data_IF_487619308076
#
_entry.id   IF_487619308076
#
_cell.length_a   1.000
_cell.length_b   1.000
_cell.length_c   1.000
_cell.angle_alpha   90.00
_cell.angle_beta   90.00
_cell.angle_gamma   90.00
#
_symmetry.space_group_name_H-M   'P 1'
#
loop_
_entity.id
_entity.type
_entity.pdbx_description
1 polymer ?
#
# COMPACT_ATOMS: atom_id res chain seq x y z
N UNK A 1 2.12 -23.94 20.59
CA UNK A 1 2.43 -22.48 19.27
C UNK A 1 0.97 -22.70 18.50
N UNK A 2 0.77 -21.16 17.90
CA UNK A 2 -0.31 -21.64 17.14
C UNK A 2 0.61 -21.28 15.78
N UNK A 3 -0.03 -22.04 14.48
CA UNK A 3 1.02 -21.79 13.22
C UNK A 3 0.05 -21.26 11.73
N UNK A 4 0.65 -20.09 11.77
CA UNK A 4 0.34 -19.32 10.99
C UNK A 4 0.91 -19.24 9.44
N UNK A 5 0.18 -19.15 8.46
CA UNK A 5 0.81 -19.60 7.22
C UNK A 5 -0.05 -18.44 6.21
N UNK A 6 1.53 -17.10 5.36
CA UNK A 6 0.53 -16.30 4.71
C UNK A 6 0.80 -17.02 3.09
N UNK A 7 0.10 -16.91 2.40
CA UNK A 7 -0.07 -17.58 0.82
C UNK A 7 0.06 -16.36 -0.17
N UNK A 8 0.82 -16.15 -0.49
CA UNK A 8 1.32 -14.75 -1.34
C UNK A 8 1.85 -15.01 -2.86
N UNK A 9 1.68 -13.93 -3.30
CA UNK A 9 1.91 -13.80 -4.94
C UNK A 9 3.57 -14.54 -4.80
N UNK A 10 4.46 -13.62 -4.76
CA UNK A 10 5.94 -13.78 -4.72
C UNK A 10 6.60 -12.58 -4.43
N UNK A 11 7.14 -12.61 -3.23
CA UNK A 11 8.48 -11.83 -1.75
C UNK A 11 9.04 -11.05 -2.87
N UNK A 12 10.12 -11.53 -3.68
CA UNK A 12 10.75 -11.35 -4.35
C UNK A 12 10.63 -9.59 -5.07
N UNK A 13 9.53 -9.44 -5.26
CA UNK A 13 9.08 -7.67 -5.45
C UNK A 13 8.61 -6.77 -4.58
N UNK A 14 9.60 -5.72 -5.13
CA UNK A 14 9.38 -4.68 -4.11
C UNK A 14 7.89 -3.03 -3.84
N UNK A 15 7.15 -4.24 -3.49
CA UNK A 15 5.75 -3.67 -3.59
C UNK A 15 5.32 -3.26 -2.47
N UNK A 16 4.49 -2.30 -1.98
CA UNK A 16 3.85 -2.12 -1.06
C UNK A 16 3.00 -3.21 -0.25
N UNK A 17 2.75 -4.42 -0.75
CA UNK A 17 1.80 -5.78 -0.77
C UNK A 17 2.91 -7.05 0.12
N UNK A 18 4.11 -6.66 -0.48
CA UNK A 18 5.45 -7.75 -0.31
C UNK A 18 6.18 -6.53 1.03
N UNK A 19 6.00 -5.40 0.92
CA UNK A 19 6.61 -4.68 2.17
C UNK A 19 5.98 -5.30 3.67
N UNK A 20 4.62 -4.82 3.66
CA UNK A 20 3.59 -5.57 4.63
C UNK A 20 3.43 -6.46 5.06
N UNK A 21 3.17 -7.87 3.94
CA UNK A 21 3.26 -9.20 4.46
C UNK A 21 4.79 -9.52 5.01
N UNK A 22 5.77 -9.02 4.69
CA UNK A 22 7.32 -9.20 5.58
C UNK A 22 7.13 -8.90 6.90
N UNK A 23 6.62 -6.84 7.09
CA UNK A 23 6.35 -6.87 8.52
C UNK A 23 5.58 -7.38 9.08
N UNK A 24 4.53 -7.82 8.95
CA UNK A 24 3.26 -8.64 9.49
C UNK A 24 3.82 -9.77 10.26
N UNK A 25 4.27 -10.69 9.13
CA UNK A 25 4.70 -11.78 9.21
C UNK A 25 6.23 -11.70 10.16
N UNK A 26 6.81 -10.95 10.29
CA UNK A 26 8.27 -10.75 11.02
C UNK A 26 7.55 -10.40 12.37
N UNK A 27 6.41 -9.40 12.53
CA UNK A 27 6.34 -9.33 14.13
C UNK A 27 5.11 -10.07 14.66
N UNK A 28 4.81 -10.85 13.73
CA UNK A 28 3.86 -11.75 14.19
C UNK A 28 5.04 -13.47 15.13
N UNK A 29 5.74 -13.58 14.03
CA UNK A 29 6.87 -14.47 14.61
C UNK A 29 7.44 -13.84 16.63
N UNK A 30 8.16 -12.71 15.93
CA UNK A 30 8.58 -12.12 17.32
C UNK A 30 7.10 -11.85 19.28
N UNK A 31 6.27 -12.45 18.31
CA UNK A 31 5.15 -12.20 19.32
C UNK A 31 4.99 -13.66 19.26
N UNK A 32 6.10 -14.78 19.32
CA UNK A 32 5.69 -16.26 19.69
C UNK A 32 4.84 -16.72 18.84
N UNK A 33 4.24 -16.77 17.48
CA UNK A 33 3.56 -17.30 16.43
C UNK A 33 4.16 -18.23 15.89
N UNK A 34 4.33 -19.37 15.54
CA UNK A 34 4.98 -20.22 14.42
C UNK A 34 4.74 -19.42 12.84
N UNK A 35 5.50 -18.79 12.38
CA UNK A 35 5.16 -18.20 11.08
C UNK A 35 5.81 -18.84 10.09
N UNK A 36 4.69 -18.88 9.19
CA UNK A 36 5.29 -19.92 7.44
C UNK A 36 4.80 -18.80 6.67
N UNK A 37 5.87 -18.50 5.56
CA UNK A 37 5.17 -18.28 3.78
C UNK A 37 5.58 -18.45 3.28
N UNK A 38 4.44 -19.12 1.63
CA UNK A 38 4.38 -19.48 0.97
C UNK A 38 4.07 -18.77 -0.20
N UNK A 39 4.81 -18.79 -1.39
CA UNK A 39 5.03 -17.98 -1.91
C UNK A 39 3.92 -18.60 -3.69
N UNK A 40 2.94 -18.47 -4.59
CA UNK A 40 2.51 -18.85 -5.55
C UNK A 40 3.77 -19.53 -6.43
N UNK A 41 4.79 -18.42 -6.79
CA UNK A 41 5.63 -18.78 -7.65
C UNK A 41 7.25 -17.69 -7.21
N UNK A 42 8.10 -18.76 -7.31
CA UNK A 42 9.37 -17.90 -6.73
C UNK A 42 9.37 -17.28 -5.35
N UNK A 43 10.23 -16.40 -5.19
CA UNK A 43 9.77 -15.85 -3.73
C UNK A 43 11.04 -15.97 -2.64
N UNK A 44 12.00 -17.49 -3.09
CA UNK A 44 12.83 -17.42 -2.03
C UNK A 44 14.00 -16.49 -1.79
N UNK A 45 13.89 -15.56 -2.43
CA UNK A 45 14.72 -14.32 -1.82
C UNK A 45 13.59 -13.06 -1.92
N UNK A 46 12.86 -13.03 -0.66
CA UNK A 46 12.41 -11.78 -0.56
C UNK A 46 12.93 -10.71 -0.42
N UNK A 47 12.38 -9.75 -1.49
CA UNK A 47 12.80 -8.35 -1.02
C UNK A 47 13.41 -7.56 -0.07
N UNK A 48 11.86 -8.09 0.77
CA UNK A 48 12.01 -7.34 1.76
C UNK A 48 12.58 -8.57 2.99
N UNK A 49 13.34 -8.07 4.27
CA UNK A 49 13.77 -8.99 5.11
C UNK A 49 13.39 -9.64 6.05
N UNK A 50 12.90 -11.49 5.72
CA UNK A 50 11.76 -12.36 6.53
C UNK A 50 13.12 -12.85 8.10
N UNK A 51 12.07 -12.40 8.76
CA UNK A 51 13.09 -13.21 10.31
C UNK A 51 13.31 -14.19 10.14
N UNK A 52 14.43 -14.78 10.53
CA UNK A 52 15.27 -15.99 10.14
C UNK A 52 14.88 -17.82 10.77
N UNK A 53 13.68 -17.20 11.38
CA UNK A 53 12.74 -18.27 11.87
C UNK A 53 11.81 -18.53 10.70
N UNK A 54 11.02 -17.99 10.06
CA UNK A 54 10.05 -17.88 9.20
C UNK A 54 10.20 -18.87 8.14
N UNK A 55 9.67 -19.80 7.77
CA UNK A 55 9.95 -20.97 7.04
C UNK A 55 9.13 -20.62 5.56
N UNK A 56 10.20 -19.82 4.90
CA UNK A 56 9.65 -18.88 3.66
C UNK A 56 9.90 -20.33 2.28
N UNK A 57 8.92 -20.76 1.84
CA UNK A 57 8.36 -21.90 0.24
C UNK A 57 8.10 -21.03 -0.80
N UNK A 58 7.75 -21.82 -1.80
CA UNK A 58 7.52 -21.60 -2.35
C UNK A 58 6.77 -22.70 -3.65
N UNK A 59 5.74 -22.32 -4.19
CA UNK A 59 4.80 -23.83 -4.70
C UNK A 59 5.72 -24.16 -6.08
N UNK A 60 5.96 -22.83 -6.98
CA UNK A 60 6.75 -23.10 -8.20
C UNK A 60 7.95 -22.83 -8.06
N UNK A 61 9.25 -22.80 -8.81
CA UNK A 61 10.34 -22.05 -9.11
C UNK A 61 9.83 -20.82 -10.31
N UNK A 62 9.03 -20.91 -10.59
CA UNK A 62 9.19 -20.00 -11.98
C UNK A 62 7.56 -19.88 -11.63
N UNK A 63 7.24 -18.68 -12.93
CA UNK A 63 5.71 -17.56 -12.71
C UNK A 63 5.15 -18.96 -13.55
N UNK A 64 3.72 -19.01 -13.12
CA UNK A 64 2.68 -20.54 -13.17
C UNK A 64 1.71 -19.72 -14.29
N UNK A 65 1.04 -20.49 -15.64
CA UNK A 65 -0.33 -19.99 -15.58
C UNK A 65 -1.53 -20.16 -15.27
N UNK A 66 -1.83 -19.58 -14.62
CA UNK A 66 -3.12 -19.51 -13.65
C UNK A 66 -4.32 -20.83 -14.15
N UNK A 67 -4.33 -20.45 -15.23
CA UNK A 67 -5.61 -21.52 -16.06
C UNK A 67 -4.73 -23.07 -15.90
N UNK A 68 -3.34 -23.02 -16.62
CA UNK A 68 -3.12 -24.64 -16.56
C UNK A 68 -2.53 -25.39 -15.38
N UNK A 69 -1.92 -24.30 -14.54
CA UNK A 69 -1.88 -24.74 -13.30
C UNK A 69 -2.18 -25.00 -12.01
N UNK A 70 -4.06 -24.92 -12.47
CA UNK A 70 -4.94 -24.83 -11.38
C UNK A 70 -4.70 -25.45 -10.28
N UNK A 71 -5.36 -26.77 -10.52
CA UNK A 71 -5.43 -28.12 -10.17
C UNK A 71 -4.28 -28.48 -8.87
N UNK A 72 -2.75 -28.34 -9.48
CA UNK A 72 -1.50 -28.16 -9.17
C UNK A 72 -1.30 -27.42 -8.07
N UNK A 73 -1.67 -26.27 -8.33
CA UNK A 73 -1.68 -24.94 -7.32
C UNK A 73 -2.32 -25.44 -5.81
N UNK A 74 -3.57 -26.06 -6.03
CA UNK A 74 -5.06 -26.22 -5.31
C UNK A 74 -4.28 -27.49 -4.45
N UNK A 75 -3.82 -28.76 -4.82
CA UNK A 75 -3.26 -29.75 -4.37
C UNK A 75 -1.97 -29.30 -3.65
N UNK A 76 -0.66 -28.69 -3.86
CA UNK A 76 0.39 -28.47 -3.47
C UNK A 76 0.31 -27.52 -2.12
N UNK A 77 -0.90 -26.57 -2.51
CA UNK A 77 -1.39 -25.70 -1.01
C UNK A 77 -1.81 -26.09 -0.35
N UNK A 78 -2.71 -27.81 -0.61
CA UNK A 78 -3.24 -28.63 0.23
C UNK A 78 -2.15 -29.45 1.13
N UNK A 79 -1.56 -29.90 0.54
CA UNK A 79 -0.81 -30.60 0.89
C UNK A 79 0.07 -29.81 1.96
N UNK A 80 0.78 -28.58 1.46
CA UNK A 80 1.69 -28.24 2.55
C UNK A 80 1.09 -27.83 3.92
N UNK A 81 -0.57 -27.25 3.81
CA UNK A 81 -1.13 -26.84 4.44
C UNK A 81 -1.73 -28.34 5.72
N UNK A 82 -1.68 -29.34 5.24
CA UNK A 82 -1.47 -30.66 6.02
C UNK A 82 -0.76 -31.17 6.85
N UNK A 83 0.77 -31.32 5.97
CA UNK A 83 1.79 -31.57 6.14
C UNK A 83 2.73 -30.33 7.66
N UNK A 84 2.63 -29.22 7.57
CA UNK A 84 2.83 -28.54 8.36
C UNK A 84 1.66 -27.88 9.79
N UNK A 85 0.89 -29.03 9.34
CA UNK A 85 -0.22 -28.24 10.60
C UNK A 85 -0.53 -27.15 10.49
N UNK A 86 -0.78 -26.61 9.74
CA UNK A 86 -1.38 -24.70 9.82
C UNK A 86 -2.41 -24.67 10.51
N UNK A 87 -2.94 -23.96 11.12
CA UNK A 87 -4.07 -23.27 12.20
C UNK A 87 -4.77 -22.37 11.08
N UNK A 88 -3.90 -21.45 10.90
CA UNK A 88 -4.54 -20.00 9.90
C UNK A 88 -4.05 -19.89 8.98
N UNK A 89 -4.50 -19.84 8.15
CA UNK A 89 -4.02 -19.54 6.59
C UNK A 89 -4.65 -17.99 6.07
N UNK A 90 -3.55 -17.26 5.79
CA UNK A 90 -3.94 -15.86 5.71
C UNK A 90 -3.41 -15.62 3.90
N UNK A 91 -4.42 -15.09 2.82
CA UNK A 91 -4.24 -15.45 1.70
C UNK A 91 -3.51 -13.71 1.79
N UNK A 92 -2.92 -13.09 1.02
CA UNK A 92 -2.60 -11.92 0.22
C UNK A 92 -2.98 -11.53 -0.72
N UNK A 93 -3.87 -10.76 -0.96
CA UNK A 93 -5.04 -10.56 -1.65
C UNK A 93 -6.11 -11.75 -1.81
N UNK A 94 -7.38 -11.20 -2.64
CA UNK A 94 -8.43 -12.01 -2.92
C UNK A 94 -8.20 -12.65 -3.83
N UNK A 95 -7.60 -12.52 -4.95
CA UNK A 95 -7.34 -13.57 -5.98
C UNK A 95 -6.78 -14.60 -5.42
N UNK A 96 -6.14 -14.88 -4.67
CA UNK A 96 -5.76 -16.75 -3.94
C UNK A 96 -6.52 -16.66 -3.48
N UNK A 97 -7.84 -16.32 -3.20
CA UNK A 97 -9.21 -17.24 -2.91
C UNK A 97 -9.18 -18.42 -3.99
N UNK A 98 -9.63 -18.15 -5.21
CA UNK A 98 -9.86 -18.82 -5.97
C UNK A 98 -8.78 -20.06 -5.73
N UNK A 99 -7.94 -20.75 -5.68
CA UNK A 99 -6.89 -21.48 -4.79
C UNK A 99 -6.76 -21.84 -3.59
N UNK A 100 -7.32 -21.31 -2.35
CA UNK A 100 -6.70 -21.27 -1.06
C UNK A 100 -8.56 -22.09 -0.67
N UNK A 101 -9.25 -21.16 -1.18
CA UNK A 101 -10.49 -21.74 -0.92
C UNK A 101 -11.04 -23.50 -1.07
N UNK A 102 -10.68 -23.75 -2.34
CA UNK A 102 -10.91 -25.22 -2.68
C UNK A 102 -9.62 -26.31 -2.23
N UNK A 103 -8.45 -25.44 -2.07
CA UNK A 103 -7.29 -26.07 -0.89
C UNK A 103 -7.50 -26.26 0.65
N UNK A 104 -8.66 -25.52 1.31
CA UNK A 104 -8.77 -25.84 2.35
C UNK A 104 -10.12 -26.48 2.68
N UNK A 105 -11.10 -26.68 1.72
CA UNK A 105 -11.88 -27.60 1.87
C UNK A 105 -12.12 -28.79 2.47
N UNK A 106 -12.83 -29.11 3.61
CA UNK A 106 -13.03 -29.91 5.39
C UNK A 106 -11.61 -29.98 5.54
N UNK A 107 -10.71 -28.97 5.60
CA UNK A 107 -9.38 -28.89 6.88
C UNK A 107 -9.94 -28.50 8.38
N UNK A 108 -10.51 -27.64 7.97
CA UNK A 108 -10.71 -27.07 9.20
C UNK A 108 -9.55 -25.72 9.65
N UNK A 109 -9.21 -25.57 9.26
CA UNK A 109 -8.09 -24.65 8.57
C UNK A 109 -8.91 -23.29 9.12
N UNK A 110 -8.73 -22.03 9.71
CA UNK A 110 -8.76 -20.71 10.01
C UNK A 110 -8.23 -19.81 8.50
N UNK A 111 -9.44 -19.53 8.35
CA UNK A 111 -8.82 -19.06 6.84
C UNK A 111 -9.02 -17.34 6.44
N UNK A 112 -8.50 -16.69 6.43
CA UNK A 112 -8.46 -14.93 6.12
C UNK A 112 -7.82 -14.53 4.96
N UNK A 113 -8.88 -14.19 4.26
CA UNK A 113 -8.66 -13.12 3.23
C UNK A 113 -7.69 -11.35 4.00
N UNK A 114 -6.85 -11.14 3.28
CA UNK A 114 -6.16 -9.75 3.51
C UNK A 114 -6.35 -9.24 2.29
N UNK A 115 -7.20 -8.14 1.69
CA UNK A 115 -6.83 -7.62 0.18
C UNK A 115 -6.28 -6.18 0.42
N UNK A 116 -5.70 -5.65 -0.44
CA UNK A 116 -4.78 -4.85 -0.76
C UNK A 116 -5.70 -3.88 -1.47
N UNK A 117 -6.30 -3.99 -2.40
CA UNK A 117 -7.28 -3.38 -3.05
C UNK A 117 -8.89 -2.85 -2.50
N UNK A 118 -8.71 -1.50 -3.60
CA UNK A 118 -10.67 -1.14 -2.97
C UNK A 118 -11.06 -2.00 -3.80
N UNK A 119 -12.52 -2.33 -3.21
CA UNK A 119 -13.57 -3.35 -3.72
C UNK A 119 -13.90 -2.68 -4.75
N UNK A 120 -14.22 -1.57 -5.39
CA UNK A 120 -14.59 -1.33 -6.86
C UNK A 120 -13.64 -1.53 -7.97
N UNK A 121 -12.61 -1.25 -7.60
CA UNK A 121 -11.56 -1.30 -8.52
C UNK A 121 -10.85 -2.72 -8.99
N UNK A 122 -11.16 -3.21 -10.31
CA UNK A 122 -11.18 -4.70 -10.44
C UNK A 122 -9.96 -4.48 -11.72
N UNK A 123 -9.55 -3.58 -12.23
CA UNK A 123 -8.16 -3.57 -13.07
C UNK A 123 -8.60 -4.07 -14.11
N UNK A 124 -9.87 -3.81 -14.84
CA UNK A 124 -10.63 -4.74 -16.09
C UNK A 124 -10.71 -6.35 -16.32
N UNK A 125 -10.03 -6.78 -14.83
CA UNK A 125 -10.11 -8.46 -14.76
C UNK A 125 -12.02 -8.84 -13.88
N UNK A 126 -12.68 -9.13 -14.50
CA UNK A 126 -13.63 -9.81 -13.62
C UNK A 126 -13.76 -11.17 -12.58
N UNK A 127 -12.46 -11.89 -13.15
CA UNK A 127 -12.20 -12.70 -12.62
C UNK A 127 -11.72 -11.99 -11.13
N UNK A 128 -11.19 -10.80 -10.60
CA UNK A 128 -11.40 -10.41 -9.24
C UNK A 128 -12.23 -10.46 -8.44
N UNK A 129 -13.58 -9.45 -9.07
CA UNK A 129 -14.59 -9.49 -8.88
C UNK A 129 -15.64 -10.98 -8.11
N UNK A 130 -15.10 -11.93 -8.97
CA UNK A 130 -15.22 -13.42 -8.42
C UNK A 130 -14.69 -13.62 -7.22
N UNK A 131 -13.56 -13.80 -7.42
CA UNK A 131 -12.35 -13.75 -6.62
C UNK A 131 -12.55 -12.80 -4.92
N UNK A 132 -13.48 -12.42 -4.84
CA UNK A 132 -13.46 -11.68 -3.83
C UNK A 132 -15.15 -11.65 -3.39
N UNK A 133 -16.16 -11.86 -4.27
CA UNK A 133 -16.91 -13.07 -3.61
C UNK A 133 -17.37 -14.47 -3.19
N UNK A 134 -15.93 -15.27 -3.53
CA UNK A 134 -15.69 -16.22 -3.25
C UNK A 134 -15.18 -16.03 -1.57
N UNK A 135 -13.70 -15.13 -1.48
CA UNK A 135 -13.33 -14.65 -0.30
C UNK A 135 -14.65 -14.19 0.59
N UNK A 136 -15.43 -13.50 0.27
CA UNK A 136 -16.39 -13.10 1.62
C UNK A 136 -17.19 -14.17 1.79
N UNK A 137 -17.63 -14.96 1.18
CA UNK A 137 -18.48 -16.50 1.33
C UNK A 137 -17.71 -17.47 2.07
N UNK A 138 -16.89 -17.99 1.57
CA UNK A 138 -15.78 -19.30 1.96
C UNK A 138 -14.68 -18.44 3.31
N UNK A 139 -14.09 -17.73 3.38
CA UNK A 139 -13.25 -17.26 4.48
C UNK A 139 -14.10 -16.51 5.51
N UNK A 140 -13.20 -17.22 6.52
CA UNK A 140 -13.62 -16.89 8.05
C UNK A 140 -13.86 -15.33 8.21
N UNK A 141 -12.53 -14.65 7.69
CA UNK A 141 -12.21 -13.28 7.68
C UNK A 141 -12.29 -12.76 6.18
N UNK A 142 -12.47 -11.84 5.97
CA UNK A 142 -12.00 -10.25 4.88
C UNK A 142 -11.70 -8.94 5.56
N UNK A 143 -10.26 -8.95 5.91
CA UNK A 143 -9.21 -7.45 6.11
C UNK A 143 -9.38 -7.22 4.95
N UNK A 144 -9.85 -5.71 5.20
CA UNK A 144 -9.37 -4.76 4.47
C UNK A 144 -8.50 -3.65 5.55
N UNK A 145 -8.64 -2.71 4.18
CA UNK A 145 -7.10 -1.66 4.98
C UNK A 145 -7.96 -0.18 5.19
N UNK A 146 -9.21 0.08 5.49
CA UNK A 146 -10.13 1.14 5.55
C UNK A 146 -11.47 1.06 5.87
N UNK A 147 -11.96 1.79 6.56
CA UNK A 147 -13.06 1.65 7.08
C UNK A 147 -14.13 2.06 5.96
N UNK A 148 -14.20 2.82 5.05
CA UNK A 148 -14.61 3.05 3.84
C UNK A 148 -14.70 1.67 2.61
N UNK A 149 -13.29 0.85 2.82
CA UNK A 149 -13.67 -0.29 2.10
C UNK A 149 -14.35 -1.32 2.73
N UNK A 150 -14.25 -1.34 3.80
CA UNK A 150 -15.11 -2.42 4.65
C UNK A 150 -16.66 -2.22 4.52
N UNK A 151 -17.09 -0.83 4.51
CA UNK A 151 -18.46 -0.82 4.25
C UNK A 151 -18.94 -0.96 2.54
N UNK A 152 -17.90 -0.90 1.98
CA UNK A 152 -18.14 -1.36 0.43
C UNK A 152 -18.06 -2.98 0.59
N UNK A 153 -17.49 -3.75 1.06
CA UNK A 153 -17.28 -5.02 1.15
C UNK A 153 -18.62 -5.51 1.64
N UNK A 154 -19.15 -4.94 3.44
CA UNK A 154 -20.13 -5.06 3.53
C UNK A 154 -21.48 -5.31 2.88
N UNK A 155 -21.38 -4.19 2.00
CA UNK A 155 -22.68 -3.71 1.25
C UNK A 155 -23.00 -4.30 0.18
N UNK A 156 -21.88 -5.11 -0.80
CA UNK A 156 -21.61 -5.22 -2.26
C UNK A 156 -21.24 -6.73 -2.22
N UNK A 157 -21.05 -7.15 -1.12
CA UNK A 157 -20.46 -8.79 -1.21
C UNK A 157 -21.85 -9.93 -0.53
N UNK A 158 -21.51 -11.01 -0.50
CA UNK A 158 -22.69 -12.35 -0.02
C UNK A 158 -22.05 -13.00 0.98
N UNK A 159 -21.25 -11.82 1.95
CA UNK A 159 -20.38 -12.28 3.22
C UNK A 159 -21.09 -13.37 3.71
N UNK A 160 -20.49 -14.34 4.41
CA UNK A 160 -20.90 -15.13 5.76
C UNK A 160 -19.84 -14.87 6.72
N UNK A 161 -18.47 -14.89 5.89
CA UNK A 161 -17.48 -14.45 7.23
C UNK A 161 -17.48 -13.24 8.15
N UNK A 162 -16.62 -12.62 8.42
CA UNK A 162 -16.77 -11.30 8.89
C UNK A 162 -15.64 -10.84 8.38
N UNK A 163 -16.00 -9.26 8.40
CA UNK A 163 -15.65 -8.16 7.45
C UNK A 163 -15.02 -7.15 8.64
N UNK A 164 -13.59 -6.81 8.73
CA UNK A 164 -12.78 -5.87 9.50
C UNK A 164 -11.97 -5.06 8.53
N UNK A 165 -11.61 -3.67 9.10
CA UNK A 165 -10.74 -2.77 8.44
C UNK A 165 -9.10 -2.96 9.43
N UNK A 166 -8.41 -3.47 9.11
CA UNK A 166 -6.64 -3.78 9.81
C UNK A 166 -6.17 -3.24 8.89
N UNK A 167 -5.57 -1.34 9.23
CA UNK A 167 -4.92 -0.66 8.20
C UNK A 167 -3.64 -1.03 8.37
N UNK A 168 -3.14 -0.77 7.25
CA UNK A 168 -1.20 -1.21 7.30
C UNK A 168 -0.17 -0.92 8.35
N UNK A 169 0.58 -1.36 9.03
CA UNK A 169 1.52 -0.54 9.86
C UNK A 169 2.23 0.42 9.00
N UNK A 170 3.03 1.69 9.85
CA UNK A 170 4.18 2.07 9.29
C UNK A 170 5.41 1.18 8.91
N UNK A 171 6.04 1.52 7.46
CA UNK A 171 7.17 0.40 7.09
C UNK A 171 8.39 0.97 7.38
N UNK A 172 8.64 2.29 8.13
CA UNK A 172 9.49 2.84 8.96
C UNK A 172 9.24 3.15 10.50
N UNK A 173 10.39 3.01 11.07
CA UNK A 173 10.08 3.47 12.62
C UNK A 173 9.77 4.97 12.69
N UNK A 174 9.04 5.11 13.19
CA UNK A 174 8.25 7.03 13.68
C UNK A 174 10.08 7.34 13.98
N UNK A 175 10.12 8.98 12.81
CA UNK A 175 11.22 9.71 13.34
C UNK A 175 11.07 10.45 13.99
N UNK A 176 11.11 10.34 15.50
CA UNK A 176 10.77 11.26 16.36
C UNK A 176 11.43 12.91 16.33
N UNK A 177 12.54 12.40 16.09
CA UNK A 177 13.24 13.55 15.96
C UNK A 177 12.99 14.57 14.63
N UNK A 178 12.30 13.77 13.43
CA UNK A 178 12.26 15.04 12.12
C UNK A 178 11.05 15.57 12.05
N UNK A 179 11.46 16.71 12.12
CA UNK A 179 10.58 17.99 11.48
C UNK A 179 11.30 18.50 10.68
N UNK A 180 10.22 18.38 9.15
CA UNK A 180 10.93 19.05 8.04
C UNK A 180 11.01 20.58 7.72
N UNK A 181 12.47 20.72 6.97
CA UNK A 181 13.12 21.68 7.16
C UNK A 181 12.11 22.56 6.46
N UNK A 182 11.99 24.12 7.28
CA UNK A 182 11.21 25.36 6.91
C UNK A 182 12.32 26.07 5.28
N UNK A 183 12.82 25.53 5.06
CA UNK A 183 14.22 26.39 4.22
C UNK A 183 14.14 25.18 3.23
N UNK A 184 13.54 23.90 2.90
CA UNK A 184 13.83 22.88 2.06
C UNK A 184 12.39 23.52 1.22
N UNK A 185 13.17 23.38 -0.34
CA UNK A 185 12.31 23.70 -1.25
C UNK A 185 11.19 22.61 -2.32
N UNK A 186 11.41 21.52 -1.56
CA UNK A 186 11.02 19.99 -2.49
C UNK A 186 9.37 20.25 -2.38
N UNK A 187 8.56 20.10 -3.53
CA UNK A 187 7.47 18.70 -3.05
C UNK A 187 8.02 17.34 -3.80
N UNK A 188 7.57 16.53 -2.99
CA UNK A 188 8.01 15.48 -3.50
C UNK A 188 7.02 14.40 -3.57
N UNK A 189 7.13 13.64 -4.73
CA UNK A 189 5.76 12.45 -5.19
C UNK A 189 6.23 11.00 -5.46
N UNK A 190 5.85 10.11 -4.80
CA UNK A 190 6.45 8.93 -4.70
C UNK A 190 5.92 7.74 -5.64
N UNK A 191 5.85 7.18 -6.41
CA UNK A 191 5.01 5.63 -6.61
C UNK A 191 5.46 5.25 -7.79
N UNK A 192 4.75 4.46 -8.48
CA UNK A 192 4.89 3.73 -10.12
C UNK A 192 4.63 4.68 -10.94
N UNK A 193 4.82 5.05 -11.71
CA UNK A 193 5.18 5.97 -13.11
C UNK A 193 3.99 4.63 -13.97
N UNK A 194 2.84 4.82 -13.70
CA UNK A 194 1.30 4.06 -13.92
C UNK A 194 0.46 5.17 -14.14
N UNK A 195 -1.10 5.01 -14.88
CA UNK A 195 -1.92 5.76 -14.94
C UNK A 195 -2.89 6.06 -13.55
N UNK A 196 -2.66 4.94 -12.89
CA UNK A 196 -3.43 4.85 -11.53
C UNK A 196 -2.51 6.05 -10.57
N UNK A 197 -1.14 5.90 -10.82
CA UNK A 197 -0.34 7.10 -9.63
C UNK A 197 -1.09 8.48 -9.90
N UNK A 198 -1.43 8.85 -11.23
CA UNK A 198 -1.75 10.35 -11.63
C UNK A 198 -0.47 11.50 -11.91
N UNK A 199 0.62 10.96 -12.38
CA UNK A 199 1.59 11.80 -12.50
C UNK A 199 1.35 12.82 -14.02
N UNK A 200 0.47 12.07 -14.52
CA UNK A 200 -0.06 13.10 -15.48
C UNK A 200 -0.97 14.32 -15.01
N UNK A 201 -1.54 14.66 -14.24
CA UNK A 201 -2.20 14.88 -13.50
C UNK A 201 -1.65 16.16 -12.39
N UNK A 202 -0.23 15.54 -11.52
CA UNK A 202 0.46 15.97 -10.81
C UNK A 202 1.66 17.25 -11.54
N UNK A 203 1.39 17.14 -13.11
CA UNK A 203 2.28 17.71 -13.69
C UNK A 203 1.81 18.77 -14.40
N UNK A 204 0.86 18.46 -14.79
CA UNK A 204 -0.67 19.65 -15.25
C UNK A 204 -0.41 20.60 -14.09
N UNK A 205 -0.93 20.24 -12.65
CA UNK A 205 -0.78 20.64 -11.64
C UNK A 205 0.54 21.80 -11.58
N UNK A 206 1.47 20.74 -11.50
CA UNK A 206 2.60 21.94 -11.93
C UNK A 206 3.38 22.58 -11.99
N UNK A 207 2.78 22.36 -13.67
CA UNK A 207 2.71 23.84 -14.38
C UNK A 207 2.13 25.26 -14.02
N UNK A 208 0.89 24.92 -12.86
CA UNK A 208 0.34 26.37 -12.77
C UNK A 208 1.32 26.59 -11.60
N UNK A 209 2.02 25.93 -10.93
CA UNK A 209 2.38 25.89 -9.65
C UNK A 209 3.93 26.93 -9.92
N UNK A 210 4.53 26.25 -10.77
CA UNK A 210 6.10 26.68 -10.85
C UNK A 210 6.38 28.10 -11.40
N UNK A 211 5.44 28.54 -12.01
CA UNK A 211 5.38 30.40 -12.20
C UNK A 211 5.68 31.02 -10.89
N UNK A 212 4.73 30.77 -10.33
CA UNK A 212 4.60 31.06 -8.83
C UNK A 212 5.57 31.16 -7.45
N UNK A 213 6.60 30.26 -7.82
CA UNK A 213 7.26 29.13 -7.11
C UNK A 213 8.63 29.22 -7.33
N UNK A 214 9.67 29.93 -8.50
CA UNK A 214 10.41 29.57 -8.99
C UNK A 214 11.49 28.95 -8.12
N UNK A 215 11.88 28.69 -7.03
CA UNK A 215 12.77 28.06 -6.03
C UNK A 215 12.61 26.90 -5.77
N UNK A 216 11.01 26.36 -6.20
CA UNK A 216 10.94 25.02 -5.65
C UNK A 216 10.97 23.91 -7.01
N UNK A 217 10.73 22.58 -6.18
CA UNK A 217 11.27 21.71 -7.07
C UNK A 217 10.45 20.45 -7.03
N UNK A 218 9.65 20.11 -8.13
CA UNK A 218 8.75 18.75 -7.92
C UNK A 218 9.81 17.62 -7.89
N UNK A 219 9.61 16.62 -7.18
CA UNK A 219 10.76 15.38 -7.19
C UNK A 219 9.83 14.09 -7.10
N UNK A 220 10.12 13.70 -8.55
CA UNK A 220 9.68 12.08 -8.27
C UNK A 220 10.30 11.27 -8.32
N UNK A 221 10.21 9.87 -7.46
CA UNK A 221 10.56 8.50 -7.27
C UNK A 221 9.66 7.75 -7.67
N UNK A 222 10.22 6.66 -8.43
CA UNK A 222 9.76 5.99 -9.11
C UNK A 222 10.20 5.56 -10.50
N UNK A 223 9.38 4.54 -10.95
CA UNK A 223 9.75 4.08 -12.41
C UNK A 223 8.72 3.51 -12.65
N UNK A 224 8.09 3.58 -14.18
CA UNK A 224 6.82 2.47 -15.01
C UNK A 224 6.96 2.57 -16.25
N UNK A 225 5.93 2.07 -16.69
CA UNK A 225 5.44 1.89 -18.04
C UNK A 225 5.42 3.71 -18.99
N UNK A 226 4.81 4.60 -17.87
CA UNK A 226 4.45 6.00 -18.34
C UNK A 226 5.41 6.70 -18.05
N UNK A 227 6.83 6.55 -17.85
CA UNK A 227 7.51 7.26 -17.44
C UNK A 227 8.25 8.37 -19.07
N UNK A 228 7.96 7.67 -20.10
CA UNK A 228 9.08 8.47 -21.10
C UNK A 228 7.63 9.25 -21.73
N UNK A 229 6.78 8.83 -21.50
CA UNK A 229 5.06 10.07 -22.07
C UNK A 229 5.19 10.91 -20.66
N UNK A 230 5.49 10.94 -19.46
CA UNK A 230 5.53 11.33 -18.70
C UNK A 230 6.75 13.10 -19.12
N UNK A 231 8.05 12.62 -18.85
CA UNK A 231 8.91 13.17 -19.36
C UNK A 231 8.26 13.79 -20.48
N UNK A 232 7.97 13.52 -21.55
CA UNK A 232 7.39 14.45 -22.72
C UNK A 232 6.65 15.34 -22.69
N UNK A 233 5.57 15.14 -21.38
CA UNK A 233 4.37 16.07 -21.08
C UNK A 233 5.22 17.18 -20.92
N UNK A 234 6.11 17.32 -19.09
CA UNK A 234 7.22 17.63 -18.86
C UNK A 234 7.80 19.17 -20.00
N UNK A 235 8.02 18.53 -21.03
CA UNK A 235 8.87 19.37 -21.94
C UNK A 235 7.65 20.23 -22.68
N UNK A 236 6.59 19.68 -23.19
CA UNK A 236 5.37 20.07 -23.66
C UNK A 236 4.81 21.46 -22.35
N UNK A 237 5.23 21.11 -21.54
CA UNK A 237 4.29 22.40 -20.32
C UNK A 237 5.82 23.54 -19.98
N UNK A 238 6.91 22.88 -20.36
CA UNK A 238 8.25 23.56 -20.24
C UNK A 238 8.64 23.86 -18.86
N UNK A 239 8.24 22.62 -17.74
CA UNK A 239 8.52 22.64 -16.65
C UNK A 239 9.80 21.87 -16.41
N UNK A 240 10.54 21.24 -17.41
CA UNK A 240 11.33 19.85 -17.27
C UNK A 240 12.67 20.84 -16.29
N UNK A 241 12.90 21.70 -16.36
CA UNK A 241 14.16 22.42 -15.18
C UNK A 241 13.86 22.56 -13.50
N UNK A 242 12.52 22.44 -13.52
CA UNK A 242 11.88 22.47 -11.65
C UNK A 242 11.07 21.28 -12.04
N UNK A 243 11.42 19.96 -12.29
CA UNK A 243 11.13 18.50 -12.53
C UNK A 243 12.15 17.73 -12.41
N UNK A 244 12.47 16.75 -11.12
CA UNK A 244 13.51 16.04 -10.95
C UNK A 244 12.82 14.78 -11.24
N UNK A 245 13.60 13.71 -11.81
CA UNK A 245 13.18 12.66 -12.22
C UNK A 245 14.47 11.22 -11.47
N UNK A 246 13.71 11.11 -9.93
CA UNK A 246 15.13 10.40 -9.36
C UNK A 246 15.52 8.67 -9.75
N UNK A 247 14.10 8.24 -10.28
CA UNK A 247 13.96 7.01 -10.65
C UNK A 247 13.68 5.92 -9.08
N UNK A 248 14.22 4.88 -9.18
CA UNK A 248 14.10 3.77 -8.66
C UNK A 248 14.93 4.19 -7.41
N UNK A 249 14.74 4.19 -6.23
CA UNK A 249 15.94 4.28 -5.14
C UNK A 249 15.61 3.12 -4.02
N UNK A 250 16.79 2.31 -3.51
CA UNK A 250 16.26 2.47 -2.10
C UNK A 250 16.33 2.43 -1.14
N UNK A 251 16.80 4.11 -0.92
CA UNK A 251 16.63 5.19 -0.10
C UNK A 251 15.48 6.07 -0.13
N UNK A 252 14.46 5.63 0.10
CA UNK A 252 13.28 6.63 -0.09
C UNK A 252 13.19 7.46 0.91
N UNK A 253 13.96 6.86 2.14
CA UNK A 253 13.81 7.76 3.42
C UNK A 253 14.99 9.07 2.89
N UNK A 254 15.80 9.14 2.52
CA UNK A 254 16.37 10.56 2.29
C UNK A 254 15.33 11.39 1.56
N UNK A 255 15.02 10.56 0.68
CA UNK A 255 14.17 11.82 0.17
C UNK A 255 12.65 12.57 0.56
N UNK A 256 12.15 11.75 1.44
CA UNK A 256 11.37 11.97 2.88
C UNK A 256 11.94 13.10 3.56
N UNK A 257 12.91 13.24 4.23
CA UNK A 257 13.75 13.68 5.52
C UNK A 257 14.01 15.28 4.30
N UNK A 258 14.18 14.85 3.37
CA UNK A 258 14.60 16.70 2.09
C UNK A 258 13.22 17.20 1.70
N UNK A 259 12.47 16.52 2.37
CA UNK A 259 11.08 16.93 1.40
C UNK A 259 10.33 18.19 2.84
N UNK A 260 9.49 19.47 1.66
CA UNK A 260 8.99 20.03 2.49
C UNK A 260 7.46 19.65 2.41
N UNK A 261 6.84 19.14 1.55
CA UNK A 261 5.64 19.18 1.22
C UNK A 261 5.17 17.56 0.69
N UNK A 262 4.51 16.65 0.69
CA UNK A 262 4.41 15.34 0.48
C UNK A 262 2.75 15.66 -0.68
N UNK A 263 3.11 15.03 -2.01
CA UNK A 263 1.99 14.99 -2.84
C UNK A 263 1.89 14.10 -3.51
N UNK A 264 0.55 13.35 -3.03
CA UNK A 264 -0.44 12.62 -4.08
C UNK A 264 -1.14 12.73 -4.97
N UNK A 265 -1.52 12.57 -6.10
CA UNK A 265 -2.02 12.54 -7.25
C UNK A 265 -2.91 11.46 -7.64
N UNK A 266 -2.65 10.40 -7.06
CA UNK A 266 -3.71 8.80 -7.56
C UNK A 266 -5.07 9.26 -7.64
N UNK A 267 -5.49 8.17 -8.84
CA UNK A 267 -6.33 8.65 -9.30
C UNK A 267 -7.63 7.02 -8.42
N UNK A 268 -6.92 6.80 -8.08
CA UNK A 268 -7.19 4.95 -7.20
C UNK A 268 -6.31 4.96 -6.20
N UNK A 269 -6.42 4.51 -4.64
CA UNK A 269 -5.68 3.59 -3.98
C UNK A 269 -5.97 2.22 -3.40
N UNK A 270 -5.42 1.64 -2.55
CA UNK A 270 -6.47 0.72 -1.56
C UNK A 270 -6.14 1.36 -0.22
N UNK A 271 -5.27 1.91 0.08
CA UNK A 271 -4.81 2.52 1.14
C UNK A 271 -3.96 3.63 1.15
N UNK A 272 -3.03 3.48 0.16
CA UNK A 272 -1.85 4.65 -0.12
C UNK A 272 -0.66 5.26 1.03
N UNK A 273 -0.24 3.41 0.80
CA UNK A 273 1.39 3.67 1.67
C UNK A 273 2.56 4.65 1.42
N UNK A 274 2.37 5.54 0.48
CA UNK A 274 3.14 6.55 0.37
C UNK A 274 2.78 7.85 1.08
N UNK A 275 1.40 7.74 1.20
CA UNK A 275 0.81 8.96 2.37
C UNK A 275 1.33 8.67 4.07
N UNK A 276 1.24 7.48 4.00
CA UNK A 276 1.68 6.26 5.29
C UNK A 276 3.00 7.05 5.40
N UNK A 277 3.86 6.97 4.98
CA UNK A 277 5.52 6.90 4.70
C UNK A 277 5.75 8.57 5.08
N UNK A 278 4.68 9.43 4.19
CA UNK A 278 4.92 10.58 4.08
C UNK A 278 4.95 11.29 5.47
N UNK A 279 3.61 11.17 6.59
CA UNK A 279 3.48 11.50 7.64
C UNK A 279 4.13 10.61 8.72
N UNK A 280 4.93 9.53 8.47
CA UNK A 280 5.98 9.06 9.33
C UNK A 280 6.82 9.86 9.44
N UNK A 281 7.07 10.68 8.51
CA UNK A 281 8.11 11.89 8.36
C UNK A 281 7.91 13.21 8.79
N UNK A 282 6.58 13.26 8.97
CA UNK A 282 6.17 14.28 9.57
C UNK A 282 5.46 15.29 8.78
N UNK A 283 5.75 14.52 7.09
CA UNK A 283 5.18 16.27 6.14
C UNK A 283 4.10 16.31 5.86
N UNK A 284 3.52 17.54 5.69
CA UNK A 284 2.21 18.45 5.24
C UNK A 284 2.01 17.79 3.88
N UNK A 285 0.80 17.23 3.53
CA UNK A 285 0.29 16.39 2.49
C UNK A 285 -0.48 16.95 1.93
N UNK A 286 -0.24 17.00 0.53
CA UNK A 286 -1.62 17.33 -0.17
C UNK A 286 -2.23 16.31 -1.50
N UNK A 287 -3.08 15.95 -1.24
CA UNK A 287 -3.51 14.47 -1.87
C UNK A 287 -5.13 14.78 -2.99
N UNK A 288 -4.98 13.76 -3.66
CA UNK A 288 -6.51 13.50 -4.35
C UNK A 288 -7.49 13.14 -3.01
N UNK A 289 -8.50 13.14 -2.97
CA UNK A 289 -9.47 12.27 -2.19
C UNK A 289 -10.09 11.40 -3.11
N UNK A 290 -9.35 10.79 -3.55
CA UNK A 290 -9.53 9.15 -3.85
C UNK A 290 -10.21 8.65 -3.21
N UNK A 291 -11.50 7.87 -3.60
CA UNK A 291 -12.38 6.84 -3.12
C UNK A 291 -11.85 6.10 -1.80
N UNK A 292 -10.78 6.14 -1.59
CA UNK A 292 -10.52 4.97 -0.62
C UNK A 292 -8.86 5.10 -0.17
N UNK A 293 -8.45 5.65 1.26
CA UNK A 293 -7.51 5.86 1.83
C UNK A 293 -7.02 7.07 1.98
N UNK A 294 -6.65 7.98 1.50
CA UNK A 294 -6.17 9.64 1.79
C UNK A 294 -7.13 10.11 2.64
N UNK A 295 -8.22 10.29 2.69
CA UNK A 295 -9.35 10.75 3.57
C UNK A 295 -9.15 10.27 5.11
N UNK A 296 -8.37 9.13 5.33
CA UNK A 296 -8.39 7.85 6.56
C UNK A 296 -7.08 8.61 6.95
N UNK A 297 -6.27 8.31 5.87
CA UNK A 297 -5.03 8.58 6.97
C UNK A 297 -4.73 9.85 6.82
N UNK A 298 -5.38 11.04 6.27
CA UNK A 298 -5.11 12.16 7.11
C UNK A 298 -6.10 12.54 7.47
N UNK A 299 -7.04 12.45 8.40
CA UNK A 299 -7.67 12.70 9.08
C UNK A 299 -7.16 13.51 10.13
N UNK A 300 -7.86 14.68 10.77
CA UNK A 300 -7.26 14.65 11.37
C UNK A 300 -5.87 15.94 11.75
N UNK A 301 -5.32 16.02 10.22
CA UNK A 301 -3.80 16.27 9.91
C UNK A 301 -3.62 17.87 9.66
N UNK A 302 -4.71 18.02 9.23
CA UNK A 302 -5.26 19.67 8.41
C UNK A 302 -4.52 19.30 7.15
N UNK A 303 -3.74 18.23 6.39
CA UNK A 303 -3.95 18.06 5.29
C UNK A 303 -4.78 18.50 4.26
N UNK A 304 -3.98 18.54 2.90
CA UNK A 304 -4.97 19.30 2.02
C UNK A 304 -5.89 18.85 1.19
N UNK A 305 -6.82 17.45 1.34
CA UNK A 305 -7.85 17.14 0.32
C UNK A 305 -8.33 17.93 -0.49
N UNK A 306 -8.51 17.41 -1.53
CA UNK A 306 -9.15 17.82 -3.06
C UNK A 306 -9.57 16.62 -3.49
N UNK A 307 -10.58 17.68 -4.66
CA UNK A 307 -11.77 16.81 -5.78
C UNK A 307 -10.73 15.71 -6.46
N UNK A 308 -10.84 14.48 -6.62
CA UNK A 308 -10.06 14.15 -7.44
C UNK A 308 -10.11 14.38 -8.75
N UNK A 309 -9.02 14.32 -9.44
CA UNK A 309 -8.39 14.81 -10.70
C UNK A 309 -8.62 16.58 -10.99
N UNK A 310 -8.78 17.66 -9.81
CA UNK A 310 -8.88 18.45 -10.21
C UNK A 310 -7.69 19.14 -10.14
N UNK A 311 -6.63 19.32 -11.32
CA UNK A 311 -5.33 19.96 -11.33
C UNK A 311 -5.71 21.18 -10.99
N UNK A 312 -6.12 22.53 -11.06
CA UNK A 312 -6.74 23.68 -10.66
C UNK A 312 -6.65 23.60 -9.22
N UNK A 313 -7.51 22.86 -8.35
CA UNK A 313 -7.27 22.65 -6.80
C UNK A 313 -6.14 22.16 -6.49
N UNK A 314 -5.67 21.15 -6.92
CA UNK A 314 -4.12 20.73 -6.54
C UNK A 314 -3.23 21.62 -6.34
N UNK A 315 -2.91 22.54 -7.89
CA UNK A 315 -2.15 23.42 -7.75
C UNK A 315 -2.42 24.71 -6.93
N UNK A 316 -3.68 25.32 -6.33
CA UNK A 316 -3.73 26.21 -5.35
C UNK A 316 -3.61 25.34 -3.54
N UNK A 317 -3.54 24.02 -3.46
CA UNK A 317 -3.12 23.48 -2.70
C UNK A 317 -1.70 23.47 -2.30
N UNK A 318 -1.17 23.34 -3.19
CA UNK A 318 0.14 23.74 -3.63
C UNK A 318 0.89 24.66 -3.12
N UNK A 319 0.07 25.58 -3.93
CA UNK A 319 0.96 27.02 -3.77
C UNK A 319 0.15 27.70 -2.04
N UNK A 320 -0.95 27.13 -2.18
CA UNK A 320 -1.10 27.51 -0.27
C UNK A 320 -0.23 27.18 0.59
N UNK A 321 0.42 25.52 0.84
CA UNK A 321 1.01 25.09 1.62
C UNK A 321 2.75 25.62 1.17
N UNK A 322 2.71 25.94 -0.26
CA UNK A 322 4.36 26.50 -0.37
C UNK A 322 4.58 27.84 0.05
N UNK A 323 3.57 28.98 -0.02
CA UNK A 323 3.10 30.52 0.38
C UNK A 323 3.08 30.33 1.84
N UNK A 324 2.17 29.28 2.68
CA UNK A 324 2.08 29.25 4.28
C UNK A 324 3.11 28.46 4.75
N UNK A 325 4.13 29.01 5.19
CA UNK A 325 5.11 28.24 6.10
C UNK A 325 4.62 27.74 7.38
N UNK A 326 3.97 28.64 8.38
CA UNK A 326 3.12 28.01 9.97
C UNK A 326 2.17 27.09 9.26
N UNK A 327 1.56 27.19 8.22
CA UNK A 327 0.53 26.04 7.38
C UNK A 327 1.10 24.76 7.85
N UNK A 328 2.58 24.83 7.30
CA UNK A 328 3.27 23.49 7.47
C UNK A 328 3.36 22.57 8.02
N UNK A 329 3.83 24.00 9.08
CA UNK A 329 4.31 23.67 10.90
C UNK A 329 2.99 22.68 11.38
N UNK A 330 2.20 23.28 11.48
CA UNK A 330 1.00 22.80 11.80
C UNK A 330 0.56 21.52 11.32
N UNK A 331 0.40 21.54 9.99
CA UNK A 331 -0.06 20.12 9.78
C UNK A 331 1.43 18.78 10.04
N UNK A 332 2.69 19.45 9.60
CA UNK A 332 3.72 18.35 10.22
C UNK A 332 3.41 17.92 11.42
N UNK A 333 2.82 18.59 13.06
CA UNK A 333 3.01 18.17 14.11
C UNK A 333 1.76 17.38 14.21
N UNK A 334 0.62 17.60 13.52
CA UNK A 334 -0.75 16.90 13.32
C UNK A 334 -0.25 15.37 13.11
N UNK A 335 0.22 15.54 11.73
CA UNK A 335 0.82 14.09 10.69
C UNK A 335 1.63 13.16 11.39
N UNK A 336 2.73 13.73 12.44
CA UNK A 336 3.35 12.88 13.74
C UNK A 336 2.40 12.26 14.46
N UNK A 337 1.04 12.95 14.66
CA UNK A 337 0.43 11.96 15.49
C UNK A 337 -0.48 11.31 15.18
N UNK A 338 -0.94 11.74 13.78
CA UNK A 338 -1.79 10.69 13.25
C UNK A 338 -0.77 9.30 12.72
N UNK A 339 0.48 9.56 12.59
CA UNK A 339 1.29 8.52 12.09
C UNK A 339 2.00 7.23 13.18
N UNK A 340 1.71 7.73 14.57
CA UNK A 340 1.87 6.97 15.62
C UNK A 340 0.21 6.00 15.90
N UNK A 341 -0.62 6.34 15.32
CA UNK A 341 -1.71 5.45 15.15
C UNK A 341 -1.39 3.82 14.56
N UNK A 342 -0.49 4.08 13.43
CA UNK A 342 -0.13 3.20 12.58
C UNK A 342 1.17 2.30 13.44
N UNK A 343 1.06 2.61 14.43
CA UNK A 343 2.39 1.81 14.62
C UNK A 343 2.69 0.01 14.49
N UNK A 344 3.60 -0.75 13.95
CA UNK A 344 3.52 -2.07 14.21
C UNK A 344 2.94 -2.70 15.56
N UNK A 345 2.52 -2.49 16.40
CA UNK A 345 2.64 -2.99 17.68
C UNK A 345 1.18 -2.61 17.95
N UNK A 346 0.47 -1.21 17.33
CA UNK A 346 -0.76 -1.34 17.39
C UNK A 346 -1.71 -2.36 16.55
N UNK A 347 -1.10 -1.98 15.15
CA UNK A 347 -1.53 -3.23 14.45
C UNK A 347 -1.63 -4.49 14.32
N UNK A 348 -0.64 -4.92 15.48
CA UNK A 348 -0.58 -6.27 15.39
C UNK A 348 -1.42 -6.69 16.81
N UNK A 349 -1.83 -5.59 17.66
CA UNK A 349 -2.79 -6.22 18.72
C UNK A 349 -4.52 -6.47 17.78
N UNK A 350 -4.77 -5.24 16.67
CA UNK A 350 -5.58 -5.73 16.20
C UNK A 350 -6.06 -7.31 15.04
N UNK A 351 -4.55 -7.58 14.62
CA UNK A 351 -4.36 -8.96 13.78
C UNK A 351 -4.37 -9.99 15.22
N UNK A 352 -3.52 -9.70 16.36
CA UNK A 352 -4.33 -11.12 17.12
C UNK A 352 -5.50 -11.04 17.49
N UNK A 353 -6.88 -10.39 17.37
CA UNK A 353 -8.10 -10.48 17.66
C UNK A 353 -8.38 -11.47 16.71
N UNK A 354 -8.46 -11.76 15.81
CA UNK A 354 -8.83 -12.16 14.62
C UNK A 354 -8.04 -13.59 14.27
N UNK A 355 -6.96 -13.87 14.61
CA UNK A 355 -5.96 -15.06 14.66
C UNK A 355 -6.05 -15.74 15.48
#
# INVERSE_FOLDING_TARGET
MKKICFFTGNLNLSGGTERVCSTIANALQEQGYEVSVINLHEGEKPFFPLHKEINNKQLFSKRVSFSKNYIQVVKKLRSFCKTNSIDTLVIVESMLALFSVPALAGLGIKHICWEHFNFNVDLGQKKRRFARQLAARFCDWVVVLTEQDCAYWLQHSRHKGQIVAIPNPLPFPIQDAHTPSQESRIVLSVGRLTPQKGFDLLLAAWKEVAPFAPLWRLRIIGDGEDRAKLQKLCKEYAIEDTVDWIGRTADVATHYREAAIYCLSSRFEGFGMVLLEAIAFSLPCVAFDCETGPAELLADTGALLVEPENTNKLAQALLYLIQNPQARTIISNASKTKAAQYSANLIIKKWKTIL
#
